data_IF_501376716967
#
_entry.id   IF_501376716967
#
_cell.length_a   1.000
_cell.length_b   1.000
_cell.length_c   1.000
_cell.angle_alpha   90.00
_cell.angle_beta   90.00
_cell.angle_gamma   90.00
#
_symmetry.space_group_name_H-M   'P 1'
#
loop_
_entity.id
_entity.type
_entity.pdbx_description
1 polymer ?
#
# COMPACT_ATOMS: atom_id res chain seq x y z
N UNK A 1 13.95 6.62 3.50
CA UNK A 1 12.39 6.69 3.46
C UNK A 1 12.40 5.76 2.24
N UNK A 2 11.55 4.86 2.13
CA UNK A 2 10.82 3.93 0.87
C UNK A 2 9.92 5.09 0.49
N UNK A 3 9.58 4.39 -1.10
CA UNK A 3 8.76 5.13 -1.59
C UNK A 3 7.92 3.87 -2.43
N UNK A 4 6.21 4.04 -2.52
CA UNK A 4 5.32 2.71 -2.98
C UNK A 4 4.87 4.04 -4.37
N UNK A 5 5.21 2.88 -4.93
CA UNK A 5 4.57 3.16 -6.68
C UNK A 5 3.66 2.14 -6.86
N UNK A 6 2.05 2.47 -7.80
CA UNK A 6 2.14 1.80 -8.72
C UNK A 6 2.11 0.99 -10.02
N UNK A 7 2.29 -0.43 -9.79
CA UNK A 7 2.68 -1.26 -11.26
C UNK A 7 1.61 -0.76 -11.97
N UNK A 8 1.59 -1.70 -13.49
CA UNK A 8 1.06 -2.04 -14.09
C UNK A 8 0.01 -2.80 -13.50
N UNK A 9 -0.17 -3.42 -12.55
CA UNK A 9 -1.42 -4.54 -12.19
C UNK A 9 -2.30 -3.37 -11.05
N UNK A 10 -2.18 -2.34 -10.72
CA UNK A 10 -3.33 -1.88 -9.89
C UNK A 10 -4.27 -1.52 -10.72
N UNK A 11 -5.38 -1.53 -10.12
CA UNK A 11 -6.53 -1.57 -10.80
C UNK A 11 -7.09 -0.64 -11.45
N UNK A 12 -6.53 0.68 -10.39
CA UNK A 12 -7.62 2.11 -10.59
C UNK A 12 -6.23 2.67 -11.52
N UNK A 13 -4.97 2.45 -11.66
CA UNK A 13 -4.01 3.54 -11.78
C UNK A 13 -3.27 2.92 -13.09
N UNK A 14 -1.98 3.35 -13.68
CA UNK A 14 -0.99 3.39 -14.42
C UNK A 14 0.26 3.37 -13.87
N UNK A 15 1.14 2.72 -14.03
CA UNK A 15 2.88 2.50 -13.33
C UNK A 15 2.95 3.90 -13.03
N UNK A 16 4.07 3.66 -11.85
CA UNK A 16 4.75 4.44 -11.15
C UNK A 16 4.36 5.86 -10.66
N UNK A 17 2.99 6.03 -10.19
CA UNK A 17 2.84 7.05 -9.40
C UNK A 17 2.94 6.75 -7.91
N UNK A 18 3.41 7.79 -7.22
CA UNK A 18 3.86 7.51 -6.08
C UNK A 18 2.94 8.07 -5.11
N UNK A 19 1.99 7.08 -4.80
CA UNK A 19 0.71 6.84 -4.00
C UNK A 19 1.41 6.80 -2.66
N UNK A 20 2.30 6.11 -2.10
CA UNK A 20 2.74 6.26 -1.03
C UNK A 20 4.11 5.97 -0.65
N UNK A 21 4.27 6.59 0.88
CA UNK A 21 5.56 7.21 1.55
C UNK A 21 5.81 6.06 2.71
N UNK A 22 6.78 5.13 3.51
CA UNK A 22 7.34 4.51 3.91
C UNK A 22 8.23 5.72 5.25
N UNK A 23 7.20 5.63 6.36
CA UNK A 23 8.15 6.49 7.67
C UNK A 23 7.74 4.91 8.77
N UNK A 24 9.49 4.46 8.77
CA UNK A 24 9.28 3.43 9.76
C UNK A 24 8.31 2.70 9.45
N UNK A 25 7.73 2.06 10.30
CA UNK A 25 6.19 0.76 9.99
C UNK A 25 4.73 1.64 10.05
N UNK A 26 4.93 2.81 9.17
CA UNK A 26 3.93 3.20 8.85
C UNK A 26 3.86 3.73 7.21
N UNK A 27 2.92 3.37 6.38
CA UNK A 27 2.59 4.19 5.10
C UNK A 27 1.61 5.37 4.89
N UNK A 28 2.03 6.60 4.53
CA UNK A 28 1.03 7.57 4.33
C UNK A 28 1.03 7.77 3.02
N UNK A 29 -0.07 8.43 2.73
CA UNK A 29 -0.34 8.89 0.91
C UNK A 29 0.45 9.91 0.99
N UNK A 30 1.03 9.78 -0.31
CA UNK A 30 1.93 10.69 -1.37
C UNK A 30 1.34 11.37 -2.42
N UNK A 31 1.77 12.73 -2.91
CA UNK A 31 1.63 13.44 -3.68
C UNK A 31 0.69 13.36 -4.98
N UNK A 32 0.91 11.74 -5.24
CA UNK A 32 0.47 11.90 -6.52
C UNK A 32 -0.54 10.82 -6.21
N UNK A 33 -1.07 10.32 -5.02
CA UNK A 33 -2.04 9.32 -4.67
C UNK A 33 -3.98 10.11 -4.49
N UNK A 34 -4.47 9.43 -5.23
CA UNK A 34 -5.84 10.36 -5.70
C UNK A 34 -6.72 11.12 -4.61
N UNK A 35 -6.41 10.77 -3.21
CA UNK A 35 -6.91 11.31 -2.17
C UNK A 35 -5.80 12.52 -1.56
N UNK A 36 -4.83 12.54 -2.10
CA UNK A 36 -3.43 13.36 -2.07
C UNK A 36 -2.56 13.43 -0.64
N UNK A 37 -1.79 14.20 -0.08
CA UNK A 37 -0.92 13.63 0.52
C UNK A 37 -1.70 13.53 2.19
N UNK A 38 -1.39 12.65 2.62
CA UNK A 38 -1.85 12.36 3.85
C UNK A 38 -1.44 12.38 5.63
N UNK A 39 -1.28 13.66 6.71
CA UNK A 39 -0.41 13.44 7.71
C UNK A 39 -0.84 12.17 8.55
N UNK A 40 -1.89 11.20 8.50
CA UNK A 40 -2.22 10.19 9.42
C UNK A 40 -1.45 8.93 8.24
N UNK A 41 -1.21 7.68 8.99
CA UNK A 41 -1.15 6.70 8.32
C UNK A 41 -2.29 5.99 8.16
N UNK A 42 -2.15 5.41 6.91
CA UNK A 42 -3.04 4.50 6.11
C UNK A 42 -2.90 3.26 6.39
N UNK A 43 -2.08 2.38 6.66
CA UNK A 43 -1.46 1.57 6.75
C UNK A 43 -0.18 1.08 7.43
N UNK A 44 -0.33 0.29 8.18
CA UNK A 44 1.11 -0.27 8.90
C UNK A 44 1.59 -2.25 8.56
N UNK A 45 3.09 -1.37 9.08
CA UNK A 45 3.82 -2.63 8.36
C UNK A 45 4.08 -3.83 9.43
N UNK A 46 3.17 -5.02 9.39
CA UNK A 46 3.70 -5.98 11.08
C UNK A 46 4.26 -7.21 10.59
N UNK A 47 5.96 -7.30 10.13
CA UNK A 47 6.08 -8.67 9.64
C UNK A 47 6.15 -8.02 8.23
N UNK A 48 6.27 -9.13 7.04
CA UNK A 48 5.70 -9.02 6.07
C UNK A 48 4.40 -8.42 5.57
N UNK A 49 3.41 -8.05 6.79
CA UNK A 49 2.16 -8.40 6.08
C UNK A 49 1.79 -6.72 6.10
N UNK A 50 1.09 -6.08 5.73
CA UNK A 50 0.12 -4.78 5.92
C UNK A 50 -0.90 -4.43 6.45
N UNK A 51 -1.40 -3.85 7.02
CA UNK A 51 -2.65 -3.70 7.38
C UNK A 51 -3.33 -2.25 7.22
N UNK A 52 -4.38 -2.16 7.12
CA UNK A 52 -4.88 -0.88 7.46
C UNK A 52 -5.34 -0.59 8.58
N UNK A 53 -5.14 0.88 8.79
CA UNK A 53 -5.32 1.65 10.72
C UNK A 53 -6.31 2.13 10.51
N UNK A 54 -6.66 2.53 11.88
CA UNK A 54 -8.14 3.36 11.86
C UNK A 54 -8.53 4.62 10.94
N UNK A 55 -7.33 5.08 10.43
CA UNK A 55 -7.68 6.15 9.21
C UNK A 55 -7.55 5.89 7.66
N UNK A 56 -7.35 4.56 7.77
CA UNK A 56 -7.66 4.27 6.02
C UNK A 56 -9.33 4.39 5.93
N UNK A 57 -9.59 5.27 5.01
CA UNK A 57 -11.24 5.23 4.65
C UNK A 57 -11.33 4.29 4.39
N UNK A 58 -10.87 3.16 3.28
CA UNK A 58 -11.16 2.34 3.05
C UNK A 58 -11.04 0.71 4.28
N UNK A 59 -11.97 0.81 4.59
CA UNK A 59 -12.78 -0.40 5.32
C UNK A 59 -11.34 -0.46 6.63
N UNK A 60 -12.32 -0.34 8.14
CA UNK A 60 -11.63 -1.44 9.45
C UNK A 60 -11.02 -2.92 9.07
N UNK A 61 -10.54 -3.33 7.98
CA UNK A 61 -10.26 -4.72 8.24
C UNK A 61 -9.22 -5.23 8.95
N UNK A 62 -9.08 -5.35 10.08
CA UNK A 62 -8.35 -6.56 10.86
C UNK A 62 -7.44 -7.39 10.41
N UNK A 63 -7.49 -7.88 9.36
CA UNK A 63 -6.53 -8.56 8.49
C UNK A 63 -6.21 -8.21 7.54
N UNK A 64 -4.44 -8.22 7.51
CA UNK A 64 -3.54 -7.89 6.31
C UNK A 64 -4.24 -7.99 5.20
N UNK A 65 -4.18 -6.92 4.45
CA UNK A 65 -4.39 -6.37 2.92
C UNK A 65 -3.69 -6.49 2.10
N UNK A 66 -2.55 -6.17 2.42
CA UNK A 66 -1.35 -6.77 1.82
C UNK A 66 0.14 -7.73 2.31
N UNK A 67 0.84 -8.12 1.29
CA UNK A 67 1.93 -8.62 2.04
C UNK A 67 3.10 -8.28 1.30
N UNK A 68 3.84 -8.04 1.61
CA UNK A 68 5.86 -7.98 1.39
C UNK A 68 6.36 -8.96 0.55
N UNK A 69 6.54 -8.91 -0.42
CA UNK A 69 7.02 -9.95 -0.87
C UNK A 69 8.17 -9.57 -2.04
N UNK A 70 9.02 -9.45 -1.90
CA UNK A 70 10.66 -9.19 -3.38
C UNK A 70 10.29 -7.48 -3.64
N UNK A 71 10.08 -6.74 -2.58
CA UNK A 71 9.90 -5.48 -2.49
C UNK A 71 8.57 -4.92 -3.57
N UNK A 72 7.93 -5.87 -3.48
CA UNK A 72 6.18 -5.63 -3.74
C UNK A 72 5.21 -5.44 -2.87
N UNK A 73 4.06 -4.97 -3.22
CA UNK A 73 2.89 -5.18 -2.25
C UNK A 73 1.81 -6.04 -3.15
N UNK A 74 1.46 -7.54 -2.77
CA UNK A 74 0.60 -8.73 -2.86
C UNK A 74 -0.41 -8.21 -2.60
N UNK A 75 -1.89 -7.96 -3.00
CA UNK A 75 -3.24 -8.40 -1.84
C UNK A 75 -3.12 -9.86 -1.73
N UNK A 76 -3.98 -9.46 -0.28
CA UNK A 76 -4.06 -11.11 -0.11
C UNK A 76 -5.91 -11.63 -0.17
N UNK A 77 -6.12 -12.77 0.53
CA UNK A 77 -7.28 -13.38 0.28
C UNK A 77 -8.30 -12.32 1.09
N UNK A 78 -7.61 -11.24 2.08
CA UNK A 78 -8.66 -10.15 2.69
C UNK A 78 -9.05 -9.09 1.90
N UNK A 79 -7.86 -9.13 0.94
CA UNK A 79 -8.28 -7.56 0.36
C UNK A 79 -9.72 -7.54 -0.10
N UNK A 80 -10.23 -6.25 -0.47
CA UNK A 80 -11.75 -6.33 -1.01
C UNK A 80 -11.89 -6.61 -2.28
N UNK A 81 -11.03 -6.57 -3.21
CA UNK A 81 -10.65 -6.80 -4.54
C UNK A 81 -10.09 -8.45 -4.76
N UNK A 82 -9.97 -9.36 -3.95
CA UNK A 82 -9.26 -10.35 -3.59
C UNK A 82 -7.54 -10.36 -4.03
N UNK A 83 -7.37 -11.96 -3.77
CA UNK A 83 -5.66 -12.16 -3.82
C UNK A 83 -5.39 -11.64 -5.05
N UNK A 84 -4.23 -11.17 -5.41
CA UNK A 84 -3.84 -10.97 -6.93
C UNK A 84 -2.12 -11.35 -6.46
N UNK A 85 -1.66 -12.32 -7.66
CA UNK A 85 -0.36 -12.37 -8.45
C UNK A 85 0.65 -12.06 -8.64
N UNK A 86 -0.01 -10.62 -8.79
CA UNK A 86 1.06 -9.62 -9.29
C UNK A 86 1.23 -8.69 -8.26
N UNK A 87 2.31 -7.79 -7.60
CA UNK A 87 2.48 -6.74 -6.60
C UNK A 87 1.27 -5.28 -7.65
N UNK A 88 0.56 -4.77 -6.97
CA UNK A 88 -0.42 -3.57 -6.77
C UNK A 88 0.85 -2.47 -6.81
N UNK A 89 1.35 -2.92 -6.06
CA UNK A 89 2.61 -1.75 -5.81
C UNK A 89 4.09 -2.26 -5.78
N UNK A 90 5.24 -1.33 -5.78
CA UNK A 90 6.23 -1.73 -5.84
C UNK A 90 6.96 -0.35 -4.52
N UNK A 91 8.07 -0.79 -4.00
CA UNK A 91 8.85 0.00 -3.16
C UNK A 91 10.27 -0.01 -3.64
N UNK A 92 10.30 1.08 -3.68
CA UNK A 92 11.51 1.86 -4.33
C UNK A 92 12.16 2.43 -3.45
N UNK A 93 13.64 1.91 -2.51
CA UNK A 93 14.30 2.64 -1.90
C UNK A 93 15.13 4.07 -2.51
N UNK A 94 15.23 4.88 -2.05
CA UNK A 94 15.67 6.06 -2.46
C UNK A 94 17.27 6.05 -3.31
#
# INVERSE_FOLDING_TARGET
MSKIYTTVHHPDAGQGLLWFEIKGKKIYTAGQHPDGPGVLPWFEIVGSSVYATEHCPYRKVTLPLFTIMSGGLYTTDYHPDGKNMFPWFEIREP
#
